data_IF_927858645112
#
_entry.id   IF_927858645112
#
_cell.length_a   1.000
_cell.length_b   1.000
_cell.length_c   1.000
_cell.angle_alpha   90.00
_cell.angle_beta   90.00
_cell.angle_gamma   90.00
#
_symmetry.space_group_name_H-M   'P 1'
#
loop_
_entity.id
_entity.type
_entity.pdbx_description
1 polymer ?
#
# COMPACT_ATOMS: atom_id res chain seq x y z
N UNK A 1 -3.01 -68.17 60.98
CA UNK A 1 -1.61 -67.53 61.39
C UNK A 1 -1.22 -66.46 61.17
N UNK A 2 -0.36 -66.06 61.83
CA UNK A 2 0.25 -64.56 61.76
C UNK A 2 -0.43 -63.36 61.80
N UNK A 3 -0.87 -62.44 63.06
CA UNK A 3 0.15 -61.66 63.97
C UNK A 3 0.20 -60.51 62.97
N UNK A 4 0.42 -59.64 62.97
CA UNK A 4 0.21 -58.49 64.67
C UNK A 4 0.24 -57.65 64.56
N UNK A 5 -0.04 -56.57 65.27
CA UNK A 5 0.71 -55.14 65.91
C UNK A 5 0.40 -54.32 64.81
N UNK A 6 0.28 -52.91 65.75
CA UNK A 6 -0.62 -52.79 66.71
C UNK A 6 0.31 -50.40 66.59
N UNK A 7 -0.27 -50.16 67.04
CA UNK A 7 -0.37 -48.51 68.44
C UNK A 7 0.68 -47.60 67.12
N UNK A 8 0.37 -46.05 67.14
CA UNK A 8 0.16 -45.83 68.80
C UNK A 8 -0.26 -43.98 68.19
N UNK A 9 -1.49 -43.81 69.82
CA UNK A 9 -1.49 -42.76 70.67
C UNK A 9 -2.00 -41.90 70.16
N UNK A 10 -3.23 -41.05 70.11
CA UNK A 10 -3.80 -39.90 71.40
C UNK A 10 -3.59 -38.98 71.86
N UNK A 11 -3.66 -38.27 72.46
CA UNK A 11 -5.15 -38.28 73.05
C UNK A 11 -5.46 -36.79 73.35
N UNK A 12 -6.90 -35.98 73.69
CA UNK A 12 -7.37 -35.13 74.71
C UNK A 12 -7.39 -33.69 73.72
N UNK A 13 -8.67 -33.50 73.84
CA UNK A 13 -9.56 -33.19 75.12
C UNK A 13 -10.46 -31.83 75.07
N UNK A 14 -11.98 -32.31 75.50
CA UNK A 14 -12.46 -30.91 76.19
C UNK A 14 -13.39 -30.81 75.28
N UNK A 15 -15.07 -30.94 75.05
CA UNK A 15 -16.15 -29.90 74.89
C UNK A 15 -16.09 -28.76 76.14
N UNK A 16 -16.95 -28.12 76.45
CA UNK A 16 -17.72 -27.39 77.05
C UNK A 16 -18.42 -25.55 76.19
N UNK A 17 -19.95 -25.89 76.34
CA UNK A 17 -20.59 -25.00 76.86
C UNK A 17 -20.49 -23.63 75.32
N UNK A 18 -22.06 -24.00 75.18
CA UNK A 18 -22.88 -22.99 74.40
C UNK A 18 -22.69 -21.48 75.27
N UNK A 19 -22.17 -20.28 75.07
CA UNK A 19 -23.52 -19.58 74.87
C UNK A 19 -23.52 -18.24 73.91
N UNK A 20 -25.11 -18.00 73.75
CA UNK A 20 -25.25 -17.48 72.65
C UNK A 20 -24.81 -15.87 72.65
N UNK A 21 -24.10 -14.92 72.45
CA UNK A 21 -23.84 -13.65 71.84
C UNK A 21 -24.59 -13.32 70.50
N UNK A 22 -25.85 -12.39 70.61
CA UNK A 22 -26.20 -11.90 69.82
C UNK A 22 -25.21 -10.89 69.32
N UNK A 23 -24.81 -10.26 67.63
CA UNK A 23 -23.94 -9.18 67.41
C UNK A 23 -24.43 -8.77 65.92
N UNK A 24 -24.66 -7.39 65.58
CA UNK A 24 -25.32 -7.48 64.43
C UNK A 24 -24.46 -6.94 63.50
N UNK A 25 -24.46 -7.82 62.24
CA UNK A 25 -23.70 -7.80 61.21
C UNK A 25 -24.16 -7.06 60.51
N UNK A 26 -23.63 -5.77 60.14
CA UNK A 26 -23.89 -4.71 59.19
C UNK A 26 -23.76 -5.44 57.32
N UNK A 27 -24.24 -5.26 57.10
CA UNK A 27 -24.13 -5.66 55.65
C UNK A 27 -23.18 -4.83 54.97
N UNK A 28 -21.88 -5.39 54.35
CA UNK A 28 -21.01 -5.12 53.71
C UNK A 28 -21.80 -4.83 52.72
N UNK A 29 -22.01 -3.51 51.51
CA UNK A 29 -21.98 -3.74 50.21
C UNK A 29 -21.02 -4.14 49.26
N UNK A 30 -21.35 -4.74 48.24
CA UNK A 30 -20.76 -5.67 47.49
C UNK A 30 -19.73 -4.80 46.58
N UNK A 31 -18.69 -5.00 46.55
CA UNK A 31 -18.00 -3.84 45.65
C UNK A 31 -18.27 -3.54 44.44
N UNK A 32 -18.51 -2.55 43.84
CA UNK A 32 -18.93 -2.11 42.73
C UNK A 32 -18.47 -2.57 41.55
N UNK A 33 -18.96 -3.45 40.29
CA UNK A 33 -18.31 -4.03 39.20
C UNK A 33 -17.24 -3.26 38.72
N UNK A 34 -16.22 -4.08 38.98
CA UNK A 34 -15.18 -3.29 37.95
C UNK A 34 -15.64 -2.83 36.93
N UNK A 35 -14.74 -1.20 36.18
CA UNK A 35 -15.49 -0.75 35.24
C UNK A 35 -15.42 -1.73 33.91
N UNK A 36 -16.33 -2.24 33.39
CA UNK A 36 -16.08 -2.94 31.85
C UNK A 36 -14.71 -2.16 30.93
N UNK A 37 -14.24 -3.54 31.21
CA UNK A 37 -12.98 -3.19 29.85
C UNK A 37 -13.70 -3.37 29.02
N UNK A 38 -14.00 -2.36 28.06
CA UNK A 38 -14.63 -2.41 26.96
C UNK A 38 -13.69 -3.61 26.42
N UNK A 39 -14.39 -4.48 25.99
CA UNK A 39 -13.27 -5.40 24.76
C UNK A 39 -13.58 -4.70 23.66
N UNK A 40 -12.58 -4.07 23.19
CA UNK A 40 -12.30 -3.58 21.80
C UNK A 40 -13.36 -4.54 20.53
N UNK A 41 -14.27 -3.86 20.19
CA UNK A 41 -15.26 -4.76 19.41
C UNK A 41 -14.05 -5.36 18.10
N UNK A 42 -14.55 -6.52 17.66
CA UNK A 42 -13.61 -7.17 16.54
C UNK A 42 -13.63 -6.11 15.28
N UNK A 43 -12.80 -6.10 14.26
CA UNK A 43 -12.34 -4.94 13.19
C UNK A 43 -11.55 -6.15 12.50
N UNK A 44 -11.85 -5.54 10.93
CA UNK A 44 -11.29 -5.98 10.19
C UNK A 44 -10.13 -6.05 10.00
N UNK A 45 -8.77 -6.72 9.80
CA UNK A 45 -7.52 -6.94 9.57
C UNK A 45 -7.04 -6.35 8.53
N UNK A 46 -7.37 -6.98 7.42
CA UNK A 46 -6.93 -7.16 5.70
C UNK A 46 -7.97 -7.11 4.87
N UNK A 47 -7.79 -6.93 4.01
CA UNK A 47 -8.80 -7.07 2.74
C UNK A 47 -8.19 -6.78 1.31
N UNK A 48 -8.72 -7.70 0.22
CA UNK A 48 -7.78 -7.57 -0.73
C UNK A 48 -8.92 -8.54 -2.02
N UNK A 49 -8.40 -7.53 -3.06
CA UNK A 49 -9.55 -8.32 -4.50
C UNK A 49 -8.58 -9.04 -5.55
N UNK A 50 -8.70 -9.84 -5.89
CA UNK A 50 -7.70 -10.71 -6.73
C UNK A 50 -8.68 -10.77 -8.16
N UNK A 51 -8.58 -11.02 -9.68
CA UNK A 51 -9.01 -10.84 -10.48
C UNK A 51 -8.36 -12.55 -11.04
N UNK A 52 -9.27 -13.16 -11.19
CA UNK A 52 -9.04 -14.69 -11.77
C UNK A 52 -9.21 -14.92 -13.40
N UNK A 53 -8.14 -15.98 -14.08
CA UNK A 53 -8.32 -15.85 -15.60
C UNK A 53 -9.57 -15.76 -16.41
N UNK A 54 -10.93 -15.85 -15.49
CA UNK A 54 -12.10 -16.01 -16.21
C UNK A 54 -12.93 -14.81 -16.08
N UNK A 55 -12.15 -13.71 -15.39
CA UNK A 55 -12.59 -12.67 -15.26
C UNK A 55 -13.21 -12.24 -14.00
N UNK A 56 -13.67 -13.51 -13.09
CA UNK A 56 -13.96 -13.25 -12.25
C UNK A 56 -13.58 -12.53 -10.82
N UNK A 57 -13.75 -11.70 -9.85
CA UNK A 57 -13.40 -11.19 -8.34
C UNK A 57 -13.54 -11.86 -7.37
N UNK A 58 -12.22 -12.32 -6.85
CA UNK A 58 -12.41 -12.70 -5.75
C UNK A 58 -12.00 -11.70 -4.61
N UNK A 59 -13.14 -11.92 -3.78
CA UNK A 59 -12.96 -10.92 -2.97
C UNK A 59 -12.77 -11.72 -1.89
N UNK A 60 -11.52 -11.29 -0.48
CA UNK A 60 -11.42 -11.85 0.59
C UNK A 60 -10.99 -10.60 1.67
N UNK A 61 -11.13 -11.71 3.07
CA UNK A 61 -10.77 -10.40 4.17
C UNK A 61 -10.35 -11.10 5.53
N UNK A 62 -9.57 -10.81 6.48
CA UNK A 62 -9.38 -11.46 7.69
C UNK A 62 -9.80 -10.69 8.71
N UNK A 63 -10.37 -10.60 10.11
CA UNK A 63 -10.78 -10.35 10.88
C UNK A 63 -10.32 -10.57 12.29
N UNK A 64 -9.91 -9.86 13.35
CA UNK A 64 -9.53 -10.52 14.68
C UNK A 64 -10.38 -10.97 15.60
N UNK A 65 -11.62 -11.01 15.34
CA UNK A 65 -12.95 -11.72 15.55
C UNK A 65 -13.88 -12.21 14.39
N UNK A 66 -15.34 -12.55 15.01
CA UNK A 66 -15.60 -13.10 14.20
C UNK A 66 -17.20 -11.53 14.31
N UNK A 67 -16.98 -11.11 13.37
CA UNK A 67 -17.84 -9.64 13.11
C UNK A 67 -19.53 -9.84 12.83
N UNK A 68 -20.20 -11.35 13.32
CA UNK A 68 -20.97 -11.65 12.69
C UNK A 68 -21.92 -11.69 10.53
N UNK A 69 -22.96 -11.64 10.67
CA UNK A 69 -23.60 -11.46 9.35
C UNK A 69 -22.84 -10.23 8.10
N UNK A 70 -22.25 -10.68 7.37
CA UNK A 70 -21.38 -9.51 6.40
C UNK A 70 -22.07 -9.02 5.46
N UNK A 71 -22.10 -7.89 4.68
CA UNK A 71 -22.48 -7.30 3.24
C UNK A 71 -21.67 -6.48 3.24
N UNK A 72 -21.67 -7.35 1.22
CA UNK A 72 -20.55 -6.54 0.68
C UNK A 72 -21.39 -5.92 -0.47
N UNK A 73 -21.00 -3.99 -0.55
CA UNK A 73 -21.08 -3.25 -1.32
C UNK A 73 -20.36 -3.20 -2.74
N UNK A 74 -20.65 -3.03 -3.87
CA UNK A 74 -19.88 -2.71 -4.36
C UNK A 74 -20.48 -1.17 -5.43
N UNK A 75 -19.66 -0.38 -6.08
CA UNK A 75 -19.38 1.01 -6.35
C UNK A 75 -18.57 1.30 -7.60
N UNK A 76 -18.81 1.98 -8.72
CA UNK A 76 -17.66 2.71 -9.39
C UNK A 76 -17.11 3.94 -8.67
N UNK A 77 -17.88 4.45 -7.51
CA UNK A 77 -16.91 5.77 -7.01
C UNK A 77 -16.60 4.61 -5.71
N UNK A 78 -15.16 5.48 -5.08
CA UNK A 78 -14.29 4.91 -3.68
C UNK A 78 -15.21 5.54 -2.99
N UNK A 79 -16.07 6.54 -3.20
CA UNK A 79 -16.75 7.46 -1.76
C UNK A 79 -18.27 6.80 -1.42
N UNK A 80 -18.36 6.76 -0.54
CA UNK A 80 -20.12 6.30 0.52
C UNK A 80 -20.81 5.26 -0.03
N UNK A 81 -19.76 4.50 -0.31
CA UNK A 81 -20.07 3.17 -0.54
C UNK A 81 -21.37 2.31 -0.50
N UNK A 82 -21.19 2.63 1.41
CA UNK A 82 -21.93 1.82 2.08
C UNK A 82 -23.43 2.42 2.15
N UNK A 83 -23.59 3.41 1.65
CA UNK A 83 -24.97 4.36 1.47
C UNK A 83 -25.31 4.60 -0.14
N UNK A 84 -24.48 4.84 -1.04
CA UNK A 84 -24.63 4.84 -2.60
C UNK A 84 -24.36 3.92 -3.12
N UNK A 85 -23.38 2.79 -2.62
CA UNK A 85 -23.40 1.67 -3.51
C UNK A 85 -24.40 0.56 -3.82
N UNK A 86 -24.15 -0.27 -4.45
CA UNK A 86 -25.24 -1.55 -4.53
C UNK A 86 -24.87 -2.83 -3.83
N UNK A 87 -26.06 -3.18 -3.13
CA UNK A 87 -25.59 -4.69 -2.09
C UNK A 87 -25.55 -5.80 -3.21
N UNK A 88 -24.16 -6.53 -3.34
CA UNK A 88 -23.70 -7.59 -3.68
C UNK A 88 -24.48 -8.99 -3.48
N UNK A 89 -23.89 -8.68 -2.28
CA UNK A 89 -24.13 -10.41 -1.61
C UNK A 89 -24.51 -10.19 0.25
N UNK A 90 -24.78 -11.09 0.80
CA UNK A 90 -24.73 -11.24 2.16
C UNK A 90 -24.32 -12.63 2.29
N UNK A 91 -23.33 -12.50 3.61
CA UNK A 91 -22.41 -13.43 3.74
C UNK A 91 -22.15 -13.52 5.65
N UNK A 92 -20.91 -14.36 5.74
CA UNK A 92 -20.64 -13.94 7.06
C UNK A 92 -19.09 -13.97 7.19
N UNK A 93 -18.62 -13.21 8.26
CA UNK A 93 -17.30 -13.12 8.11
C UNK A 93 -16.43 -13.79 8.59
N UNK A 94 -16.34 -14.85 8.42
CA UNK A 94 -15.78 -16.32 8.87
C UNK A 94 -15.86 -17.22 7.74
N UNK A 95 -16.26 -16.49 6.31
CA UNK A 95 -16.19 -17.26 5.43
C UNK A 95 -14.96 -16.80 4.91
N UNK A 96 -14.68 -15.86 5.10
CA UNK A 96 -12.94 -14.81 4.89
C UNK A 96 -12.89 -14.83 3.17
N UNK A 97 -14.55 -14.73 2.46
CA UNK A 97 -14.53 -14.21 0.76
C UNK A 97 -15.55 -14.55 0.47
N UNK A 98 -15.47 -14.03 -0.75
CA UNK A 98 -16.89 -14.12 -2.17
C UNK A 98 -16.32 -14.08 -3.39
N UNK A 99 -16.77 -14.98 -4.12
CA UNK A 99 -15.66 -14.82 -5.59
C UNK A 99 -17.63 -14.00 -6.64
N UNK A 100 -17.56 -13.48 -7.25
CA UNK A 100 -18.07 -13.07 -7.99
C UNK A 100 -18.08 -12.92 -9.75
N UNK A 101 -18.71 -12.62 -10.12
CA UNK A 101 -18.58 -11.93 -12.07
C UNK A 101 -18.07 -10.50 -11.18
N UNK A 102 -17.80 -9.40 -12.74
CA UNK A 102 -17.19 -8.36 -12.11
C UNK A 102 -18.35 -7.44 -12.59
N UNK A 103 -19.52 -7.14 -11.43
CA UNK A 103 -20.44 -6.27 -11.38
C UNK A 103 -20.87 -5.12 -12.67
N UNK A 104 -19.48 -4.63 -12.94
CA UNK A 104 -19.61 -3.56 -13.67
C UNK A 104 -18.18 -3.66 -14.99
N UNK A 105 -18.34 -4.42 -15.75
CA UNK A 105 -17.21 -4.46 -16.83
C UNK A 105 -16.67 -2.89 -17.30
N UNK A 106 -15.43 -2.42 -17.77
CA UNK A 106 -14.96 -1.73 -17.93
C UNK A 106 -15.21 -0.39 -17.05
N UNK A 107 -15.80 -0.32 -15.95
CA UNK A 107 -15.52 0.51 -14.57
C UNK A 107 -14.35 -0.18 -13.62
N UNK A 108 -13.95 0.77 -13.05
CA UNK A 108 -13.31 0.60 -12.01
C UNK A 108 -14.45 0.62 -10.97
N UNK A 109 -14.04 -1.27 -9.94
CA UNK A 109 -14.96 -1.11 -8.73
C UNK A 109 -14.42 -0.88 -7.96
N UNK A 110 -15.08 -0.83 -6.63
CA UNK A 110 -14.67 -0.68 -5.23
C UNK A 110 -15.86 -1.06 -4.36
N UNK A 111 -15.27 -2.06 -3.45
CA UNK A 111 -16.05 -2.70 -2.32
C UNK A 111 -15.65 -2.30 -1.48
N UNK A 112 -17.13 -2.01 -0.36
CA UNK A 112 -17.48 -1.94 1.24
C UNK A 112 -17.41 -3.26 1.92
N UNK A 113 -17.13 -3.74 2.96
CA UNK A 113 -17.38 -5.41 3.47
C UNK A 113 -17.80 -4.58 5.07
N UNK A 114 -19.11 -4.80 5.22
CA UNK A 114 -19.87 -4.67 6.59
C UNK A 114 -19.95 -5.17 7.17
N UNK A 115 -19.42 -5.67 8.08
CA UNK A 115 -19.52 -6.46 9.27
C UNK A 115 -21.07 -6.37 10.19
N UNK A 116 -21.49 -7.51 10.94
CA UNK A 116 -22.83 -7.32 11.79
C UNK A 116 -22.47 -6.23 12.89
N UNK A 117 -21.49 -6.23 13.30
CA UNK A 117 -21.09 -5.54 14.49
C UNK A 117 -20.74 -3.62 13.93
N UNK A 118 -21.11 -3.44 12.43
CA UNK A 118 -20.59 -2.22 12.08
C UNK A 118 -19.64 -1.60 11.29
N UNK A 119 -18.20 -2.83 11.76
CA UNK A 119 -17.16 -2.54 11.15
C UNK A 119 -17.16 -2.83 9.92
N UNK A 120 -16.49 -2.15 9.43
CA UNK A 120 -15.66 -1.84 7.51
C UNK A 120 -14.66 -1.71 6.88
N UNK A 121 -14.30 -2.17 5.93
CA UNK A 121 -13.45 -2.60 5.12
C UNK A 121 -13.31 -1.85 3.69
N UNK A 122 -13.02 -0.74 3.28
CA UNK A 122 -12.93 -0.95 1.76
C UNK A 122 -11.64 -1.66 0.93
N UNK A 123 -11.76 -2.23 -0.23
CA UNK A 123 -11.24 -3.11 -0.83
C UNK A 123 -11.63 -2.43 -2.62
N UNK A 124 -10.26 -2.55 -3.08
CA UNK A 124 -10.82 -2.78 -4.86
C UNK A 124 -8.87 -3.48 -5.05
N UNK A 125 -9.24 -3.79 -6.54
CA UNK A 125 -8.18 -4.45 -7.49
C UNK A 125 -6.99 -3.53 -7.16
N UNK A 126 -5.89 -3.74 -6.90
CA UNK A 126 -4.73 -2.52 -6.93
C UNK A 126 -4.18 -2.69 -8.50
N UNK A 127 -4.10 -3.61 -9.07
CA UNK A 127 -4.12 -3.40 -10.67
C UNK A 127 -5.69 -2.46 -11.24
N UNK A 128 -4.76 -1.78 -11.58
CA UNK A 128 -5.92 -0.72 -12.69
C UNK A 128 -5.55 -1.84 -14.29
N UNK A 129 -6.51 -2.73 -14.35
CA UNK A 129 -6.21 -3.62 -15.63
C UNK A 129 -6.48 -2.72 -16.82
N UNK A 130 -5.69 -2.34 -17.91
CA UNK A 130 -5.58 -2.07 -18.94
C UNK A 130 -4.57 -2.50 -19.88
N UNK A 131 -4.74 -2.24 -21.34
CA UNK A 131 -4.04 -3.29 -22.26
C UNK A 131 -2.83 -2.40 -22.35
N UNK A 132 -3.29 -1.21 -22.68
CA UNK A 132 -1.78 -0.41 -23.07
C UNK A 132 -0.81 -0.03 -21.88
N UNK A 133 -1.21 -0.60 -20.44
CA UNK A 133 -0.09 0.26 -19.53
C UNK A 133 0.03 -1.29 -18.30
N UNK A 134 1.42 -1.63 -17.90
CA UNK A 134 1.49 -2.59 -16.92
C UNK A 134 1.70 -2.84 -15.47
N UNK A 135 1.97 -0.99 -15.14
CA UNK A 135 2.50 -1.18 -14.05
C UNK A 135 1.39 -0.13 -12.98
N UNK A 136 0.10 0.71 -14.14
CA UNK A 136 -0.87 1.31 -13.22
C UNK A 136 -1.46 0.59 -12.29
N UNK A 137 -1.48 1.27 -11.32
CA UNK A 137 -1.85 0.71 -10.12
C UNK A 137 -2.53 1.86 -8.80
N UNK A 138 -3.29 1.89 -7.96
CA UNK A 138 -3.69 2.48 -6.82
C UNK A 138 -2.90 2.23 -5.62
N UNK A 139 -2.65 3.04 -4.73
CA UNK A 139 -1.84 3.35 -3.79
C UNK A 139 -2.90 2.95 -2.31
N UNK A 140 -4.17 2.94 -2.40
CA UNK A 140 -5.09 2.73 -1.61
C UNK A 140 -4.83 1.41 -0.80
N UNK A 141 -5.93 1.13 0.44
CA UNK A 141 -5.72 0.22 1.09
C UNK A 141 -4.68 -0.33 2.32
N UNK A 142 -3.47 0.50 2.51
CA UNK A 142 -2.11 0.48 2.90
C UNK A 142 -2.17 0.84 4.12
N UNK A 143 -2.31 0.19 5.04
CA UNK A 143 -2.40 0.36 6.57
C UNK A 143 -1.71 1.48 6.98
N UNK A 144 -1.78 2.42 7.75
CA UNK A 144 -0.45 3.53 8.70
C UNK A 144 -0.39 3.12 9.97
N UNK A 145 0.74 3.45 10.73
CA UNK A 145 1.13 2.61 12.01
C UNK A 145 0.32 3.30 13.24
N UNK A 146 -0.40 4.26 12.58
CA UNK A 146 -1.73 4.86 13.84
C UNK A 146 -2.47 4.04 13.36
N UNK A 147 -2.80 2.93 12.60
CA UNK A 147 -4.62 2.20 12.22
C UNK A 147 -5.27 2.73 11.44
N UNK A 148 -4.79 3.98 10.59
CA UNK A 148 -5.54 4.45 9.41
C UNK A 148 -5.46 3.21 8.16
N UNK A 149 -6.41 3.56 6.83
CA UNK A 149 -6.10 3.24 6.08
C UNK A 149 -5.94 4.37 4.87
N UNK A 150 -4.87 3.98 3.57
CA UNK A 150 -4.76 5.24 2.99
C UNK A 150 -6.58 4.71 1.69
N UNK A 151 -7.21 5.86 1.16
CA UNK A 151 -7.95 5.65 0.75
C UNK A 151 -7.99 5.38 -0.77
N UNK A 152 -8.82 4.69 -1.07
CA UNK A 152 -9.04 4.08 -2.34
C UNK A 152 -8.80 5.03 -3.45
N UNK A 153 -8.46 4.83 -4.49
CA UNK A 153 -9.22 5.70 -5.87
C UNK A 153 -8.79 7.37 -5.41
N UNK A 154 -8.17 7.59 -4.63
CA UNK A 154 -7.16 8.39 -4.72
C UNK A 154 -5.47 9.33 -4.96
N UNK A 155 -5.00 7.92 -5.23
CA UNK A 155 -3.20 8.12 -5.50
C UNK A 155 -3.00 6.88 -6.45
N UNK A 156 -2.55 7.39 -7.74
CA UNK A 156 -2.11 6.10 -8.42
C UNK A 156 -0.98 6.74 -9.02
N UNK A 157 -0.58 5.53 -9.52
CA UNK A 157 0.96 5.31 -10.25
C UNK A 157 1.03 4.59 -11.22
N UNK A 158 2.17 4.78 -12.26
CA UNK A 158 1.67 4.34 -13.89
C UNK A 158 2.87 4.53 -14.23
N UNK A 159 3.21 3.81 -15.47
CA UNK A 159 4.00 3.71 -16.08
C UNK A 159 4.10 4.82 -17.45
N UNK A 160 4.49 5.17 -18.42
CA UNK A 160 4.09 6.34 -19.33
C UNK A 160 2.84 5.97 -19.99
N UNK A 161 1.65 7.02 -20.55
CA UNK A 161 0.39 6.71 -20.85
C UNK A 161 0.46 6.90 -22.42
N UNK A 162 0.88 6.99 -23.07
CA UNK A 162 1.59 6.64 -24.35
C UNK A 162 0.91 5.63 -25.34
N UNK A 163 0.69 4.46 -24.51
CA UNK A 163 0.40 3.45 -24.89
C UNK A 163 -1.15 2.90 -24.66
N UNK A 164 -1.81 3.92 -24.26
CA UNK A 164 -3.21 3.38 -23.68
C UNK A 164 -4.26 3.45 -25.16
N UNK A 165 -4.65 2.21 -25.30
CA UNK A 165 -5.74 1.98 -26.17
C UNK A 165 -6.61 3.00 -26.04
N UNK A 166 -7.76 3.64 -26.75
CA UNK A 166 -9.41 4.45 -26.71
C UNK A 166 -10.23 3.54 -25.44
N UNK A 167 -10.11 2.21 -25.06
CA UNK A 167 -10.41 1.65 -24.25
C UNK A 167 -10.02 1.82 -23.16
N UNK A 168 -9.01 1.82 -22.78
CA UNK A 168 -8.11 2.28 -21.53
C UNK A 168 -8.42 3.81 -21.14
N UNK A 169 -8.49 4.96 -22.21
CA UNK A 169 -9.10 6.51 -21.91
C UNK A 169 -9.75 5.93 -21.12
N UNK A 170 -11.08 5.91 -21.90
CA UNK A 170 -12.30 5.40 -21.04
C UNK A 170 -12.64 5.33 -19.71
N UNK A 171 -11.85 4.26 -19.75
CA UNK A 171 -11.46 3.61 -18.12
C UNK A 171 -11.08 4.51 -17.64
N UNK A 172 -9.53 5.43 -17.84
CA UNK A 172 -9.16 6.21 -16.91
C UNK A 172 -10.60 7.48 -16.62
N UNK A 173 -10.47 7.88 -17.81
CA UNK A 173 -11.61 9.03 -17.79
C UNK A 173 -12.60 8.81 -16.60
N UNK A 174 -13.20 7.53 -16.35
CA UNK A 174 -14.33 7.34 -15.74
C UNK A 174 -13.98 6.85 -14.07
N UNK A 175 -12.71 6.89 -13.80
CA UNK A 175 -11.71 6.61 -12.81
C UNK A 175 -11.92 8.02 -11.99
N UNK A 176 -12.31 9.54 -12.67
CA UNK A 176 -12.03 10.66 -12.44
C UNK A 176 -11.07 10.94 -11.56
N UNK A 177 -9.74 10.84 -12.50
CA UNK A 177 -8.07 11.12 -12.00
C UNK A 177 -7.94 12.65 -12.55
N UNK A 178 -7.99 13.64 -11.83
CA UNK A 178 -8.20 15.21 -11.92
C UNK A 178 -6.36 15.66 -12.76
N UNK A 179 -5.63 14.82 -12.22
CA UNK A 179 -3.93 15.14 -12.13
C UNK A 179 -3.35 13.96 -12.95
N UNK A 180 -2.50 14.32 -13.69
CA UNK A 180 -1.52 13.82 -14.52
C UNK A 180 -0.25 14.40 -13.79
N UNK A 181 1.09 13.49 -13.46
CA UNK A 181 2.11 14.05 -13.09
C UNK A 181 3.01 13.42 -13.65
N UNK A 182 3.92 14.29 -14.80
CA UNK A 182 5.15 13.27 -15.99
C UNK A 182 6.28 13.92 -14.96
N UNK A 183 7.36 12.51 -14.74
CA UNK A 183 8.50 12.94 -14.01
C UNK A 183 9.31 12.97 -15.31
N UNK A 184 8.92 12.77 -17.18
CA UNK A 184 9.72 11.97 -17.50
C UNK A 184 10.57 13.46 -18.32
N UNK A 185 12.21 12.75 -18.79
CA UNK A 185 12.34 14.14 -19.66
C UNK A 185 11.70 14.76 -20.89
N UNK A 186 12.16 15.91 -21.14
CA UNK A 186 11.41 16.16 -22.71
C UNK A 186 11.45 15.18 -23.66
N UNK A 187 12.73 14.20 -23.82
CA UNK A 187 13.35 13.46 -24.67
C UNK A 187 12.48 12.15 -24.62
N UNK A 188 12.13 11.81 -23.34
CA UNK A 188 11.49 10.81 -22.79
C UNK A 188 9.45 11.04 -23.43
N UNK A 189 9.55 12.23 -22.89
CA UNK A 189 8.18 12.70 -23.20
C UNK A 189 8.04 12.92 -25.24
N UNK A 190 8.82 13.62 -25.77
CA UNK A 190 8.77 13.51 -26.75
C UNK A 190 8.78 12.99 -27.89
N UNK A 191 9.65 11.84 -27.12
CA UNK A 191 9.46 9.65 -27.74
C UNK A 191 7.89 9.54 -27.79
N UNK A 192 7.23 9.40 -26.95
CA UNK A 192 6.30 8.78 -26.26
C UNK A 192 5.01 9.90 -25.49
N UNK A 193 4.40 10.74 -26.19
CA UNK A 193 3.46 11.50 -25.56
C UNK A 193 2.28 11.20 -24.76
N UNK A 194 2.14 11.12 -23.83
CA UNK A 194 0.79 11.40 -23.10
C UNK A 194 -0.51 11.55 -24.06
N UNK A 195 -1.66 11.00 -23.99
CA UNK A 195 -2.61 11.18 -24.60
C UNK A 195 -3.47 12.17 -23.72
N UNK A 196 -4.41 13.19 -24.59
CA UNK A 196 -5.36 14.02 -23.46
C UNK A 196 -6.42 13.70 -23.40
N UNK A 197 -6.62 13.65 -22.20
CA UNK A 197 -7.62 12.98 -21.47
C UNK A 197 -8.18 14.24 -20.68
N UNK A 198 -9.54 14.37 -21.52
CA UNK A 198 -10.29 15.79 -20.79
C UNK A 198 -11.02 15.13 -19.22
N UNK A 199 -10.84 16.68 -18.64
CA UNK A 199 -10.64 16.75 -17.37
C UNK A 199 -9.77 16.50 -16.55
N UNK A 200 -8.30 16.14 -17.05
CA UNK A 200 -7.43 15.75 -16.54
C UNK A 200 -6.70 17.06 -16.74
N UNK A 201 -5.48 17.56 -15.49
CA UNK A 201 -4.38 18.51 -15.60
C UNK A 201 -3.72 17.48 -16.00
N UNK A 202 -2.58 17.92 -17.13
CA UNK A 202 -1.27 17.71 -17.28
C UNK A 202 0.06 18.14 -16.89
N UNK A 203 0.43 17.81 -15.96
CA UNK A 203 1.62 18.60 -15.08
C UNK A 203 3.03 17.89 -15.61
N UNK A 204 3.82 18.73 -16.18
CA UNK A 204 5.61 18.29 -16.16
C UNK A 204 6.24 18.86 -15.06
N UNK A 205 6.71 18.10 -14.46
CA UNK A 205 7.79 18.28 -13.52
C UNK A 205 9.00 19.18 -14.00
N UNK A 206 8.89 20.28 -13.98
CA UNK A 206 10.19 21.02 -14.43
C UNK A 206 11.77 20.94 -14.01
N UNK A 207 12.13 20.62 -14.81
CA UNK A 207 14.14 20.93 -14.63
C UNK A 207 14.63 19.59 -13.55
N UNK A 208 14.72 18.33 -14.52
CA UNK A 208 15.37 17.24 -13.86
C UNK A 208 15.49 16.42 -15.16
N UNK A 209 17.11 16.08 -15.53
CA UNK A 209 17.57 15.02 -16.35
C UNK A 209 18.14 14.05 -15.22
N UNK A 210 16.33 13.69 -14.23
CA UNK A 210 17.02 12.30 -13.32
C UNK A 210 16.48 11.13 -14.50
N UNK A 211 16.69 10.90 -15.86
CA UNK A 211 16.54 9.96 -16.90
C UNK A 211 17.82 9.92 -17.43
N UNK A 212 18.55 8.80 -17.39
CA UNK A 212 19.23 8.07 -18.49
C UNK A 212 18.99 8.08 -20.06
N UNK A 213 19.54 9.21 -20.83
CA UNK A 213 19.29 9.03 -22.26
C UNK A 213 20.17 7.83 -22.88
N UNK A 214 21.24 7.83 -22.25
CA UNK A 214 22.65 6.64 -22.45
C UNK A 214 22.12 5.77 -23.34
N UNK A 215 22.70 5.33 -24.41
CA UNK A 215 22.42 4.71 -25.25
C UNK A 215 23.26 2.71 -24.85
N UNK A 216 22.87 1.86 -25.03
CA UNK A 216 23.54 0.39 -24.95
C UNK A 216 25.16 0.71 -25.14
N UNK A 217 26.05 1.74 -25.74
CA UNK A 217 27.26 1.71 -26.32
C UNK A 217 28.13 2.23 -24.74
N UNK A 218 26.66 3.09 -24.94
CA UNK A 218 27.69 4.25 -23.63
C UNK A 218 27.20 3.71 -22.17
N UNK A 219 26.49 3.10 -22.03
CA UNK A 219 26.63 2.15 -20.52
C UNK A 219 27.35 0.84 -20.89
N UNK A 220 27.92 0.52 -22.12
CA UNK A 220 28.97 -0.56 -21.55
C UNK A 220 30.31 -0.11 -21.47
N UNK A 221 30.52 1.14 -22.35
CA UNK A 221 31.61 1.66 -22.07
C UNK A 221 31.93 2.85 -20.89
N UNK A 222 30.52 3.17 -19.93
CA UNK A 222 30.86 3.66 -18.51
C UNK A 222 31.41 2.16 -17.57
N UNK A 223 30.99 0.91 -17.50
CA UNK A 223 31.08 -0.42 -17.30
C UNK A 223 30.01 -0.52 -16.12
N UNK A 224 29.22 0.26 -16.47
CA UNK A 224 27.30 0.16 -15.78
C UNK A 224 27.29 -1.35 -16.47
N UNK A 225 27.11 -1.28 -16.88
CA UNK A 225 27.12 -3.05 -17.77
C UNK A 225 28.29 -4.23 -17.48
N UNK A 226 29.59 -3.74 -16.58
CA UNK A 226 29.99 -5.23 -16.66
C UNK A 226 29.69 -5.97 -15.44
N UNK A 227 28.95 -5.96 -14.65
CA UNK A 227 28.22 -6.66 -13.82
C UNK A 227 27.18 -6.50 -13.36
N UNK A 228 25.93 -7.41 -12.77
CA UNK A 228 25.11 -6.74 -11.98
C UNK A 228 24.91 -6.46 -11.13
N UNK A 229 26.55 -6.45 -10.24
CA UNK A 229 26.45 -5.64 -9.11
C UNK A 229 26.27 -3.93 -9.56
N UNK A 230 27.44 -3.87 -10.57
CA UNK A 230 27.55 -2.30 -11.12
C UNK A 230 26.28 -1.67 -11.57
N UNK A 231 25.86 -2.43 -12.07
CA UNK A 231 23.91 -1.77 -12.32
C UNK A 231 23.17 -1.88 -11.24
N UNK A 232 23.59 -2.20 -10.06
CA UNK A 232 22.57 -2.09 -9.20
C UNK A 232 23.33 -1.04 -8.22
N UNK A 233 24.59 -0.76 -7.82
CA UNK A 233 24.92 0.56 -7.59
C UNK A 233 24.82 1.68 -8.43
N UNK A 234 24.97 1.69 -9.67
CA UNK A 234 24.71 2.68 -10.59
C UNK A 234 22.95 3.24 -10.45
N UNK A 235 22.43 1.68 -10.05
CA UNK A 235 20.59 2.27 -9.49
C UNK A 235 20.42 3.08 -7.94
N UNK A 236 21.43 2.37 -7.22
CA UNK A 236 20.85 2.57 -5.84
C UNK A 236 21.80 3.78 -5.77
N UNK A 237 22.68 4.42 -6.39
CA UNK A 237 23.69 5.92 -6.59
C UNK A 237 22.53 6.36 -6.89
N UNK A 238 22.06 6.26 -8.33
CA UNK A 238 20.69 6.94 -8.80
C UNK A 238 19.31 7.53 -7.89
N UNK A 239 19.15 6.21 -7.12
CA UNK A 239 17.93 7.20 -6.15
C UNK A 239 18.47 7.69 -4.54
N UNK A 240 19.74 7.47 -4.21
CA UNK A 240 20.19 8.43 -3.60
C UNK A 240 20.18 10.42 -4.14
N UNK A 241 20.81 10.44 -5.65
CA UNK A 241 20.39 11.92 -6.17
C UNK A 241 19.17 12.56 -6.11
N UNK A 242 18.06 11.30 -6.43
CA UNK A 242 16.20 11.83 -5.92
C UNK A 242 16.45 12.34 -5.54
N UNK A 243 16.89 11.98 -4.02
CA UNK A 243 17.10 12.29 -2.37
C UNK A 243 17.68 13.76 -2.18
N UNK A 244 19.03 13.99 -3.01
CA UNK A 244 19.47 14.86 -2.52
C UNK A 244 19.15 16.07 -3.56
N UNK A 245 18.14 16.09 -4.43
CA UNK A 245 17.81 17.30 -5.46
C UNK A 245 16.56 16.62 -5.27
N UNK A 246 15.52 16.74 -4.68
CA UNK A 246 14.17 16.49 -4.53
C UNK A 246 12.80 17.10 -5.04
N UNK A 247 13.36 17.88 -6.11
CA UNK A 247 12.43 19.37 -7.10
C UNK A 247 10.83 18.34 -7.09
N UNK A 248 11.12 17.14 -7.72
CA UNK A 248 9.67 16.94 -8.41
C UNK A 248 9.19 16.49 -7.06
N UNK A 249 9.86 15.64 -6.36
CA UNK A 249 8.85 15.56 -4.92
C UNK A 249 8.05 16.77 -4.41
N UNK A 250 8.99 17.41 -4.00
CA UNK A 250 8.75 18.73 -3.67
C UNK A 250 6.77 19.50 -4.33
N UNK A 251 7.28 19.46 -5.40
CA UNK A 251 6.38 20.15 -6.42
C UNK A 251 5.32 18.55 -6.46
N UNK A 252 5.55 17.69 -6.18
CA UNK A 252 4.44 16.32 -6.16
C UNK A 252 3.56 16.64 -4.57
N UNK A 253 4.16 17.40 -3.50
CA UNK A 253 3.38 17.21 -2.25
C UNK A 253 2.56 18.40 -2.33
N UNK A 254 3.46 19.57 -3.08
CA UNK A 254 2.00 20.67 -3.14
C UNK A 254 0.83 20.48 -3.99
N UNK A 255 0.88 20.05 -4.74
CA UNK A 255 0.15 19.31 -5.85
C UNK A 255 -0.96 18.33 -5.07
N UNK A 256 -0.57 17.23 -4.51
CA UNK A 256 -1.45 16.62 -3.10
C UNK A 256 -1.80 17.62 -1.67
N UNK A 257 -0.97 19.03 -1.62
CA UNK A 257 -1.44 19.40 -0.70
C UNK A 257 -3.09 20.86 -1.01
N UNK A 258 -3.44 20.72 -2.60
CA UNK A 258 -4.24 21.71 -3.03
C UNK A 258 -5.38 20.42 -3.14
N UNK A 259 -6.39 20.72 -2.60
CA UNK A 259 -7.82 19.81 -3.02
C UNK A 259 -8.49 19.71 -4.49
N UNK A 260 -8.34 20.41 -5.04
CA UNK A 260 -9.00 20.81 -6.21
C UNK A 260 -8.07 19.16 -7.25
N UNK A 261 -6.72 18.85 -6.71
CA UNK A 261 -6.06 17.90 -7.35
C UNK A 261 -6.23 16.44 -6.71
N UNK A 262 -7.39 16.58 -5.70
CA UNK A 262 -8.03 14.71 -5.14
C UNK A 262 -7.91 13.74 -6.18
N UNK A 263 -7.69 12.66 -6.14
CA UNK A 263 -7.53 11.75 -7.50
C UNK A 263 -6.12 12.38 -8.62
N UNK A 264 -5.47 11.71 -8.42
CA UNK A 264 -3.97 11.94 -8.98
C UNK A 264 -3.42 10.83 -9.75
N UNK A 265 -2.91 10.79 -10.27
CA UNK A 265 -1.46 9.85 -11.41
C UNK A 265 -0.03 10.18 -11.82
N UNK A 266 0.43 9.79 -10.66
CA UNK A 266 2.14 10.23 -11.21
C UNK A 266 2.60 8.87 -12.15
N UNK A 267 3.83 9.55 -12.93
CA UNK A 267 4.46 8.35 -13.79
C UNK A 267 5.65 8.96 -14.26
N UNK A 268 6.18 7.81 -14.88
CA UNK A 268 7.26 8.35 -15.25
C UNK A 268 7.44 7.08 -16.40
N UNK A 269 8.54 6.85 -17.22
CA UNK A 269 8.98 6.00 -18.45
C UNK A 269 8.26 4.17 -17.93
N UNK A 270 9.37 3.75 -17.08
CA UNK A 270 8.59 2.58 -16.99
C UNK A 270 7.79 2.32 -15.11
N UNK A 271 7.61 3.64 -14.59
CA UNK A 271 6.59 3.42 -13.53
C UNK A 271 7.11 3.41 -12.36
N UNK A 272 9.07 2.82 -12.28
CA UNK A 272 9.51 2.27 -11.69
C UNK A 272 10.46 2.92 -10.71
N UNK A 273 11.45 3.61 -10.72
CA UNK A 273 11.79 4.33 -10.25
C UNK A 273 11.95 5.86 -9.47
N UNK A 274 11.89 6.60 -10.73
CA UNK A 274 11.40 8.40 -10.37
C UNK A 274 9.81 7.90 -9.94
N UNK A 275 8.82 7.41 -10.19
CA UNK A 275 7.78 7.13 -9.64
C UNK A 275 7.46 5.98 -8.22
N UNK A 276 8.48 5.18 -8.37
CA UNK A 276 8.57 4.26 -6.62
C UNK A 276 9.13 5.15 -5.90
N UNK A 277 10.17 6.14 -5.83
CA UNK A 277 10.46 7.09 -5.16
C UNK A 277 9.18 8.01 -4.45
N UNK A 278 8.70 8.43 -5.85
CA UNK A 278 7.45 9.24 -5.34
C UNK A 278 6.35 8.74 -4.47
N UNK A 279 6.07 7.31 -4.81
CA UNK A 279 5.07 6.82 -4.50
C UNK A 279 5.36 6.33 -2.96
N UNK A 280 6.38 5.84 -2.76
CA UNK A 280 7.16 5.91 -1.30
C UNK A 280 7.36 7.17 -0.32
N UNK A 281 7.56 8.54 -1.17
CA UNK A 281 7.21 9.12 -0.20
C UNK A 281 6.18 9.89 0.10
N UNK A 282 4.95 9.61 -0.78
CA UNK A 282 3.12 9.90 -0.34
C UNK A 282 2.67 8.98 1.13
N UNK A 283 3.35 7.33 0.86
CA UNK A 283 2.73 6.68 1.66
C UNK A 283 3.78 6.76 3.06
N UNK A 284 5.42 7.32 3.23
CA UNK A 284 5.47 7.52 4.14
C UNK A 284 5.07 8.76 4.80
N UNK A 285 5.06 9.69 4.10
CA UNK A 285 4.04 11.16 4.55
C UNK A 285 2.81 10.73 5.04
N UNK A 286 2.13 10.27 4.71
CA UNK A 286 1.14 9.51 5.31
C UNK A 286 0.81 8.71 6.57
N UNK A 287 2.31 7.87 6.77
CA UNK A 287 2.63 7.30 8.06
C UNK A 287 2.30 5.64 8.09
N UNK A 288 2.17 5.12 6.29
CA UNK A 288 2.39 3.79 6.35
C UNK A 288 3.86 3.41 6.73
N UNK A 289 4.21 2.78 6.80
CA UNK A 289 5.82 1.82 7.33
C UNK A 289 6.48 1.51 6.37
N UNK A 290 8.09 1.50 6.29
CA UNK A 290 8.83 0.95 5.71
C UNK A 290 8.65 0.13 4.84
N UNK A 291 8.33 -1.25 5.83
CA UNK A 291 8.18 -2.35 5.41
C UNK A 291 7.46 -2.35 4.24
N UNK A 292 6.14 -2.10 4.19
CA UNK A 292 4.94 -2.13 3.69
C UNK A 292 5.11 -1.06 2.37
N UNK A 293 6.05 0.15 2.90
CA UNK A 293 6.47 0.64 1.48
C UNK A 293 7.19 0.16 0.40
N UNK A 294 8.44 -0.55 1.10
CA UNK A 294 8.86 -1.71 -0.06
C UNK A 294 8.16 -2.44 -0.45
N UNK A 295 7.33 -2.74 0.15
CA UNK A 295 6.92 -3.84 -0.66
C UNK A 295 6.02 -3.91 -1.77
N UNK A 296 5.46 -2.32 -2.25
CA UNK A 296 5.09 -1.53 -3.28
C UNK A 296 5.60 -1.71 -3.81
N UNK A 297 7.04 -1.00 -3.50
CA UNK A 297 7.67 -0.46 -4.56
C UNK A 297 8.50 -1.82 -5.65
N UNK A 298 8.49 -3.05 -4.60
CA UNK A 298 8.89 -4.15 -5.28
C UNK A 298 7.92 -5.28 -6.18
N UNK A 299 6.05 -4.76 -6.35
CA UNK A 299 5.46 -4.97 -7.05
C UNK A 299 5.92 -4.61 -8.05
N UNK A 300 6.84 -3.83 -8.48
CA UNK A 300 6.99 -3.38 -10.16
C UNK A 300 7.01 -4.46 -11.06
N UNK A 301 7.69 -5.38 -10.09
CA UNK A 301 8.84 -6.71 -10.72
C UNK A 301 7.64 -7.56 -11.48
N UNK A 302 6.94 -7.50 -10.52
CA UNK A 302 5.72 -8.50 -10.75
C UNK A 302 4.70 -8.02 -11.93
N UNK A 303 4.19 -6.49 -11.48
CA UNK A 303 3.65 -6.06 -12.56
C UNK A 303 4.34 -5.68 -13.92
N UNK A 304 5.30 -6.19 -14.30
CA UNK A 304 6.31 -5.89 -15.47
C UNK A 304 6.70 -7.06 -15.78
N UNK A 305 6.94 -8.32 -14.91
CA UNK A 305 7.47 -9.52 -15.22
C UNK A 305 7.68 -9.90 -16.75
N UNK A 306 6.13 -10.20 -17.83
CA UNK A 306 5.95 -10.13 -18.41
C UNK A 306 6.91 -9.38 -19.89
N UNK A 307 6.96 -8.15 -19.64
CA UNK A 307 7.67 -7.05 -20.01
C UNK A 307 8.81 -7.12 -20.53
N UNK A 308 9.38 -6.96 -19.03
CA UNK A 308 10.59 -7.36 -18.66
C UNK A 308 11.07 -8.65 -19.62
N UNK A 309 10.66 -9.74 -19.32
CA UNK A 309 11.13 -10.95 -19.58
C UNK A 309 11.57 -11.22 -21.35
N UNK A 310 10.47 -10.52 -22.04
CA UNK A 310 9.94 -10.51 -23.18
C UNK A 310 11.04 -9.88 -23.96
N UNK A 311 11.70 -8.83 -23.40
CA UNK A 311 12.79 -7.83 -23.91
C UNK A 311 14.38 -8.30 -23.64
N UNK A 312 14.12 -9.04 -22.52
CA UNK A 312 15.24 -9.58 -22.41
C UNK A 312 15.40 -11.16 -22.95
N UNK A 313 14.81 -11.71 -23.19
CA UNK A 313 14.69 -12.58 -24.61
C UNK A 313 15.02 -11.99 -25.82
N UNK A 314 14.56 -11.25 -26.11
CA UNK A 314 15.26 -10.60 -27.61
C UNK A 314 16.37 -10.10 -27.17
N UNK A 315 16.82 -9.63 -26.03
CA UNK A 315 18.35 -8.86 -25.92
C UNK A 315 19.49 -10.16 -26.12
N UNK A 316 19.04 -11.50 -25.09
CA UNK A 316 20.15 -12.63 -25.36
C UNK A 316 19.81 -13.10 -27.08
N UNK A 317 19.31 -12.77 -27.67
CA UNK A 317 19.45 -13.41 -29.42
C UNK A 317 20.46 -12.61 -30.17
N UNK A 318 20.84 -11.01 -29.47
CA UNK A 318 21.58 -10.00 -30.07
C UNK A 318 22.70 -9.95 -28.97
N UNK A 319 23.06 -10.16 -27.62
CA UNK A 319 24.21 -9.96 -27.05
C UNK A 319 24.68 -11.36 -26.31
N UNK A 320 25.95 -11.60 -26.97
CA UNK A 320 25.95 -13.22 -25.55
C UNK A 320 26.87 -13.12 -25.01
N UNK A 321 26.68 -11.83 -24.36
CA UNK A 321 27.60 -11.84 -23.11
C UNK A 321 26.43 -11.39 -21.46
N UNK A 322 26.86 -12.63 -20.97
CA UNK A 322 25.68 -13.08 -19.98
C UNK A 322 25.93 -12.46 -18.60
N UNK A 323 27.30 -11.16 -18.83
CA UNK A 323 27.27 -10.31 -17.56
C UNK A 323 25.91 -8.85 -18.10
N UNK A 324 26.18 -8.95 -19.38
CA UNK A 324 25.71 -7.74 -19.70
C UNK A 324 23.72 -8.06 -19.38
N UNK A 325 23.69 -9.28 -19.61
CA UNK A 325 21.94 -9.49 -19.59
C UNK A 325 21.54 -9.65 -18.31
N UNK A 326 22.45 -10.08 -17.60
CA UNK A 326 22.30 -10.11 -16.21
C UNK A 326 22.34 -8.68 -15.65
N UNK A 327 22.79 -7.61 -15.81
CA UNK A 327 23.37 -6.14 -15.35
C UNK A 327 22.06 -5.39 -16.41
N UNK A 328 21.64 -5.52 -17.45
CA UNK A 328 19.97 -5.40 -18.05
C UNK A 328 18.77 -5.87 -16.88
N UNK A 329 18.92 -7.35 -16.86
CA UNK A 329 18.10 -7.83 -15.88
C UNK A 329 17.62 -6.94 -14.97
N UNK A 330 18.75 -6.08 -14.26
CA UNK A 330 18.90 -5.88 -12.92
C UNK A 330 18.07 -4.35 -13.23
N UNK A 331 18.71 -3.47 -14.52
CA UNK A 331 18.30 -2.12 -14.58
C UNK A 331 16.73 -2.38 -15.20
N UNK A 332 16.12 -3.02 -15.88
CA UNK A 332 15.07 -3.43 -15.97
C UNK A 332 13.64 -3.39 -15.05
N UNK A 333 14.34 -4.04 -13.57
CA UNK A 333 13.66 -4.63 -12.54
C UNK A 333 13.31 -3.32 -11.58
N UNK A 334 13.34 -3.45 -10.08
CA UNK A 334 13.75 -3.53 -9.41
C UNK A 334 14.41 -4.16 -8.14
N UNK A 335 15.18 -3.44 -7.09
CA UNK A 335 15.77 -4.14 -6.30
C UNK A 335 15.38 -3.09 -4.70
N UNK A 336 16.18 -4.22 -3.70
CA UNK A 336 15.38 -3.42 -2.53
C UNK A 336 16.67 -2.48 -2.27
N UNK A 337 17.46 -2.90 -2.65
CA UNK A 337 19.20 -1.78 -2.94
C UNK A 337 19.06 -0.54 -3.35
N UNK A 338 17.85 -0.58 -4.51
CA UNK A 338 17.32 0.86 -4.88
C UNK A 338 16.80 1.67 -4.28
N UNK A 339 15.70 1.31 -3.65
CA UNK A 339 14.94 2.55 -2.58
C UNK A 339 15.13 2.51 -1.55
N UNK A 340 16.33 1.43 -0.88
CA UNK A 340 16.60 1.44 0.44
C UNK A 340 17.58 2.81 0.58
N UNK A 341 18.58 2.26 -0.53
CA UNK A 341 19.45 3.82 -0.66
C UNK A 341 18.66 5.23 -0.35
N UNK A 342 17.66 5.37 -0.91
CA UNK A 342 16.96 6.15 -0.84
C UNK A 342 16.72 6.60 0.68
N UNK A 343 16.08 5.92 1.10
CA UNK A 343 15.55 5.52 2.24
C UNK A 343 16.87 6.00 3.28
N UNK A 344 17.75 5.80 2.75
CA UNK A 344 19.09 5.53 4.39
C UNK A 344 19.94 6.96 3.93
N UNK A 345 19.87 7.19 2.94
CA UNK A 345 20.18 8.69 2.49
C UNK A 345 18.92 10.01 3.39
N UNK A 346 17.75 9.75 3.44
CA UNK A 346 16.96 10.46 3.77
C UNK A 346 17.36 10.14 5.23
N UNK A 347 17.86 9.84 6.11
CA UNK A 347 17.45 9.20 7.45
C UNK A 347 19.06 9.98 7.44
N UNK A 348 20.13 9.89 6.69
CA UNK A 348 21.56 10.17 6.73
C UNK A 348 21.82 12.00 6.58
N UNK A 349 20.98 12.70 6.03
CA UNK A 349 20.90 13.75 5.39
C UNK A 349 19.84 14.35 6.51
N UNK A 350 18.92 14.05 6.81
CA UNK A 350 18.11 14.41 7.59
C UNK A 350 17.84 14.38 9.15
N UNK A 351 18.35 13.10 9.32
CA UNK A 351 18.39 12.59 10.89
C UNK A 351 16.76 11.84 11.05
N UNK A 352 16.39 11.68 10.21
CA UNK A 352 15.25 11.10 10.37
C UNK A 352 14.24 11.23 8.95
N UNK A 353 13.50 10.11 8.55
CA UNK A 353 12.36 10.44 7.14
C UNK A 353 10.92 11.42 7.73
N UNK A 354 11.04 11.81 9.06
CA UNK A 354 10.16 12.39 9.46
C UNK A 354 10.53 14.20 9.26
N UNK A 355 11.75 14.18 9.01
CA UNK A 355 13.01 15.35 9.32
C UNK A 355 13.00 15.58 7.53
N UNK A 356 13.66 14.68 6.91
CA UNK A 356 13.68 14.95 5.66
C UNK A 356 12.09 15.44 4.94
N UNK A 357 11.10 14.90 5.33
CA UNK A 357 9.69 15.33 5.20
C UNK A 357 9.42 16.83 5.55
N UNK A 358 9.62 17.65 6.73
CA UNK A 358 9.71 18.94 7.14
C UNK A 358 10.56 19.84 6.42
N UNK A 359 12.16 19.16 6.76
CA UNK A 359 12.85 19.86 6.17
C UNK A 359 13.57 20.02 4.36
N UNK A 360 13.57 18.70 3.60
CA UNK A 360 13.90 17.93 2.54
C UNK A 360 12.72 18.61 1.81
N UNK A 361 11.42 18.53 1.94
CA UNK A 361 10.19 18.33 0.87
C UNK A 361 9.78 19.69 1.54
N UNK A 362 9.67 20.40 2.60
CA UNK A 362 9.29 21.60 2.50
C UNK A 362 7.97 21.21 3.54
N UNK A 363 7.71 20.15 3.70
CA UNK A 363 6.26 19.63 3.97
C UNK A 363 5.67 19.86 5.55
N UNK A 364 5.07 20.98 6.07
CA UNK A 364 4.90 21.50 7.72
C UNK A 364 4.25 20.39 7.91
N UNK A 365 3.95 20.26 9.50
CA UNK A 365 3.08 19.49 10.49
C UNK A 365 1.46 19.88 10.35
N UNK A 366 1.23 21.17 9.64
CA UNK A 366 -0.26 21.40 9.20
C UNK A 366 -0.30 20.74 8.11
N UNK A 367 0.63 20.83 7.20
CA UNK A 367 0.46 20.10 5.99
C UNK A 367 0.24 18.50 5.77
N UNK A 368 1.28 18.31 6.50
CA UNK A 368 0.83 16.99 6.41
C UNK A 368 -0.37 16.03 7.28
N UNK A 369 -1.12 17.21 8.52
CA UNK A 369 -2.00 16.75 8.88
C UNK A 369 -3.51 17.05 7.63
N UNK A 370 -3.07 18.10 6.48
CA UNK A 370 -4.36 18.36 5.73
C UNK A 370 -3.81 17.02 4.75
N UNK A 371 -2.89 16.24 4.56
CA UNK A 371 -2.76 15.48 3.89
C UNK A 371 -3.36 14.09 3.95
N UNK A 372 -3.19 14.11 5.47
CA UNK A 372 -3.45 12.36 5.91
C UNK A 372 -5.09 12.68 6.39
N UNK A 373 -5.95 14.06 6.63
CA UNK A 373 -7.13 14.60 6.66
C UNK A 373 -8.08 13.84 4.62
N UNK A 374 -7.27 14.62 3.73
CA UNK A 374 -7.88 14.22 2.51
C UNK A 374 -7.53 12.46 2.21
N UNK A 375 -6.49 12.11 2.35
CA UNK A 375 -6.02 10.72 2.05
C UNK A 375 -5.87 9.43 3.10
N UNK A 376 -6.33 9.81 3.92
CA UNK A 376 -6.60 8.28 5.23
C UNK A 376 -8.17 8.68 5.49
N UNK A 377 -8.66 7.43 6.14
CA UNK A 377 -10.00 6.86 6.29
C UNK A 377 -9.74 5.92 7.65
#
# INVERSE_FOLDING_TARGET
MSKGFKATTAVLGAAIAVSAITSSVSAAAAPAPAPAVSKKAGQFVTAGVERNAKGNLLIHWKADANLGAAKIYWSTSPDNIEKNGKLLAQTYTSFNGFVTPDPKPGYRVYFAIKGGNGDVIHVAERKVNLQGAFNFRDLGGYKTADGKTVKWGKLFRAEELGHLTASDLEVVKRMGITTDVDYRTDAEEGAMKDPVIAGMKYIRTDEGNAGSTADLNTMIKSGVLKDQASAVAMMAGFNKQMVDAPKFYVQLMELLNDSKNIALVQHCTAGKDRTGLGSAIILLTLGVDEQTVMNDYLLSNFYRADANKATIDALKKQIPDENVIAAMTALMGVQKEFLGAAIDEMKAKYGSIDAFIEKGLGVTKEERAKLKAMYLE
#
